data_IF_885091005590
#
_entry.id   IF_885091005590
#
_cell.length_a   1.000
_cell.length_b   1.000
_cell.length_c   1.000
_cell.angle_alpha   90.00
_cell.angle_beta   90.00
_cell.angle_gamma   90.00
#
_symmetry.space_group_name_H-M   'P 1'
#
loop_
_entity.id
_entity.type
_entity.pdbx_description
1 polymer ?
#
# COMPACT_ATOMS: atom_id res chain seq x y z
N UNK A 1 -45.85 38.97 7.56
CA UNK A 1 -44.93 38.28 7.63
C UNK A 1 -44.07 37.99 6.87
N UNK A 2 -44.07 38.02 5.65
CA UNK A 2 -43.38 37.70 4.40
C UNK A 2 -42.34 38.66 3.53
N UNK A 3 -43.26 40.25 3.59
CA UNK A 3 -42.73 41.45 3.17
C UNK A 3 -41.69 42.14 4.13
N UNK A 4 -41.90 41.88 5.49
CA UNK A 4 -40.37 42.25 6.15
C UNK A 4 -39.10 41.30 5.74
N UNK A 5 -39.26 40.21 5.93
CA UNK A 5 -38.37 38.96 5.45
C UNK A 5 -37.40 39.33 4.18
N UNK A 6 -38.61 39.81 2.90
CA UNK A 6 -38.52 40.25 1.26
C UNK A 6 -37.05 40.78 1.56
N UNK A 7 -37.86 42.40 2.15
CA UNK A 7 -37.16 43.25 2.39
C UNK A 7 -35.70 43.15 2.71
N UNK A 8 -35.93 42.44 4.16
CA UNK A 8 -34.42 42.32 4.49
C UNK A 8 -33.58 41.62 3.52
N UNK A 9 -33.65 40.71 2.32
CA UNK A 9 -33.47 40.08 1.11
C UNK A 9 -32.38 41.33 0.42
N UNK A 10 -33.61 42.60 0.23
CA UNK A 10 -33.08 43.66 -0.45
C UNK A 10 -31.74 44.41 0.25
N UNK A 11 -31.40 44.38 1.16
CA UNK A 11 -30.44 45.38 1.89
C UNK A 11 -28.79 44.51 2.34
N UNK A 12 -27.77 45.52 1.49
CA UNK A 12 -26.17 45.09 1.00
C UNK A 12 -26.09 44.64 2.65
N UNK A 13 -26.55 44.15 3.64
CA UNK A 13 -25.86 43.48 4.75
C UNK A 13 -25.95 41.70 4.85
N UNK A 14 -24.52 41.22 4.13
CA UNK A 14 -24.83 40.16 4.78
C UNK A 14 -25.36 39.03 5.76
N UNK A 15 -25.27 39.83 6.76
CA UNK A 15 -25.55 39.02 8.12
C UNK A 15 -27.29 39.44 7.87
N UNK A 16 -27.56 40.31 7.77
CA UNK A 16 -28.84 40.66 7.75
C UNK A 16 -29.66 39.21 6.64
N UNK A 17 -29.22 39.08 5.30
CA UNK A 17 -29.56 37.88 4.03
C UNK A 17 -29.31 36.87 5.01
N UNK A 18 -28.51 36.30 5.49
CA UNK A 18 -27.71 34.77 5.97
C UNK A 18 -28.98 34.70 7.11
N UNK A 19 -29.68 35.62 7.90
CA UNK A 19 -30.64 35.67 9.22
C UNK A 19 -31.73 35.51 8.75
N UNK A 20 -32.51 36.13 7.30
CA UNK A 20 -33.53 36.01 6.42
C UNK A 20 -33.82 34.57 6.20
N UNK A 21 -32.70 34.57 5.22
CA UNK A 21 -32.45 32.94 4.59
C UNK A 21 -33.03 31.68 5.43
N UNK A 22 -32.22 32.01 6.95
CA UNK A 22 -32.69 30.90 7.90
C UNK A 22 -33.68 30.74 8.14
N UNK A 23 -34.11 32.03 8.60
CA UNK A 23 -35.65 32.19 8.73
C UNK A 23 -36.93 31.29 8.31
N UNK A 24 -36.15 31.88 6.88
CA UNK A 24 -37.45 31.38 5.81
C UNK A 24 -37.28 29.67 5.81
N UNK A 25 -36.23 29.47 5.88
CA UNK A 25 -35.72 27.81 5.90
C UNK A 25 -36.32 27.31 7.24
N UNK A 26 -36.22 27.83 8.02
CA UNK A 26 -36.76 27.13 9.51
C UNK A 26 -38.64 27.21 9.61
N UNK A 27 -39.00 28.37 8.82
CA UNK A 27 -40.58 28.58 8.90
C UNK A 27 -41.26 27.39 7.77
N UNK A 28 -40.18 27.25 6.64
CA UNK A 28 -40.98 26.38 5.27
C UNK A 28 -41.82 26.96 4.26
N UNK A 29 -42.17 28.29 4.63
CA UNK A 29 -42.57 29.75 3.70
C UNK A 29 -42.93 28.66 2.24
N UNK A 30 -43.14 28.35 1.68
CA UNK A 30 -44.03 28.39 0.38
C UNK A 30 -44.05 29.30 -0.52
N UNK A 31 -44.08 30.39 -0.25
CA UNK A 31 -44.03 31.66 -1.08
C UNK A 31 -43.22 31.94 -1.15
N UNK A 32 -42.15 31.43 -0.84
CA UNK A 32 -40.94 32.24 -0.32
C UNK A 32 -40.01 31.64 -1.86
N UNK A 33 -40.63 30.98 -2.59
CA UNK A 33 -39.89 30.11 -3.91
C UNK A 33 -39.78 31.15 -5.23
N UNK A 34 -40.78 31.62 -5.42
CA UNK A 34 -40.62 32.58 -6.62
C UNK A 34 -39.07 33.89 -6.25
N UNK A 35 -39.50 34.12 -5.34
CA UNK A 35 -38.56 35.63 -4.70
C UNK A 35 -37.27 34.70 -4.92
N UNK A 36 -36.71 33.68 -4.11
CA UNK A 36 -35.64 33.23 -3.67
C UNK A 36 -34.69 32.88 -5.51
N UNK A 37 -35.95 32.25 -6.20
CA UNK A 37 -35.46 31.91 -7.57
C UNK A 37 -34.83 33.00 -8.26
N UNK A 38 -35.23 34.68 -8.22
CA UNK A 38 -35.03 35.86 -8.50
C UNK A 38 -33.35 35.93 -8.10
N UNK A 39 -33.43 35.55 -6.99
CA UNK A 39 -32.06 36.47 -6.31
C UNK A 39 -30.92 35.41 -6.32
N UNK A 40 -31.18 34.16 -7.14
CA UNK A 40 -30.36 33.23 -7.73
C UNK A 40 -29.30 33.50 -8.86
N UNK A 41 -30.18 34.95 -9.89
CA UNK A 41 -29.62 35.57 -10.75
C UNK A 41 -28.79 37.62 -9.94
N UNK A 42 -28.55 37.10 -8.69
CA UNK A 42 -28.31 38.53 -8.21
C UNK A 42 -26.77 38.81 -8.79
N UNK A 43 -26.33 40.15 -8.36
CA UNK A 43 -24.71 40.36 -8.61
C UNK A 43 -23.91 39.81 -8.00
N UNK A 44 -24.24 40.20 -6.65
CA UNK A 44 -23.27 39.76 -5.35
C UNK A 44 -23.58 38.36 -5.19
N UNK A 45 -22.49 37.51 -5.12
CA UNK A 45 -22.49 36.11 -5.49
C UNK A 45 -22.52 35.43 -3.36
N UNK A 46 -22.40 36.30 -2.52
CA UNK A 46 -23.19 36.24 -1.20
C UNK A 46 -24.42 36.39 -1.31
N UNK A 47 -25.16 37.19 -2.21
CA UNK A 47 -26.81 36.57 -2.19
C UNK A 47 -27.19 35.28 -2.45
N UNK A 48 -26.57 34.91 -4.02
CA UNK A 48 -26.75 33.73 -4.74
C UNK A 48 -26.67 32.51 -3.87
N UNK A 49 -25.67 32.59 -3.26
CA UNK A 49 -25.11 31.87 -1.89
C UNK A 49 -26.14 31.23 -1.20
N UNK A 50 -26.79 32.56 -0.20
CA UNK A 50 -27.67 32.58 0.01
C UNK A 50 -29.41 31.94 -0.26
N UNK A 51 -29.55 32.25 -1.67
CA UNK A 51 -30.70 31.74 -2.45
C UNK A 51 -30.38 30.33 -2.46
N UNK A 52 -29.44 30.13 -2.87
CA UNK A 52 -29.26 28.34 -3.18
C UNK A 52 -29.31 27.72 -2.19
N UNK A 53 -28.91 27.81 -0.92
CA UNK A 53 -28.88 27.36 -0.07
C UNK A 53 -30.52 27.24 0.55
N UNK A 54 -31.41 28.40 0.71
CA UNK A 54 -32.45 28.52 1.35
C UNK A 54 -33.32 27.58 0.23
N UNK A 55 -33.44 27.59 -1.26
CA UNK A 55 -34.29 26.86 -1.80
C UNK A 55 -33.75 25.33 -1.33
N UNK A 56 -32.46 24.69 -1.47
CA UNK A 56 -32.48 23.29 -0.83
C UNK A 56 -32.84 22.95 0.45
N UNK A 57 -32.83 23.96 1.39
CA UNK A 57 -33.50 23.73 2.86
C UNK A 57 -35.11 23.42 2.61
N UNK A 58 -35.14 24.24 1.71
CA UNK A 58 -37.22 23.60 1.61
C UNK A 58 -37.26 22.34 0.68
N UNK A 59 -36.16 22.01 -0.08
CA UNK A 59 -36.37 20.23 -0.48
C UNK A 59 -37.46 20.36 -1.58
N UNK A 60 -38.52 21.56 -2.17
CA UNK A 60 -39.00 21.22 -3.23
C UNK A 60 -39.01 20.86 -4.67
N UNK A 61 -39.09 20.23 -5.21
CA UNK A 61 -39.11 20.23 -6.97
C UNK A 61 -38.93 21.21 -7.35
N UNK A 62 -39.88 22.24 -7.58
CA UNK A 62 -40.17 23.40 -8.32
C UNK A 62 -38.24 24.28 -8.48
N UNK A 63 -37.90 23.90 -7.07
CA UNK A 63 -36.85 25.13 -7.05
C UNK A 63 -35.07 23.74 -7.85
N UNK A 64 -35.63 23.09 -8.44
CA UNK A 64 -34.53 21.64 -8.92
C UNK A 64 -33.84 22.57 -10.63
N UNK A 65 -34.75 22.87 -11.25
CA UNK A 65 -34.26 23.52 -12.34
C UNK A 65 -33.36 25.39 -12.21
N UNK A 66 -34.19 25.77 -11.14
CA UNK A 66 -33.26 26.87 -11.03
C UNK A 66 -31.98 26.39 -9.97
N UNK A 67 -31.83 25.47 -9.54
CA UNK A 67 -30.85 24.72 -8.59
C UNK A 67 -29.61 24.41 -9.88
N UNK A 68 -30.31 24.00 -10.84
CA UNK A 68 -29.36 23.50 -11.75
C UNK A 68 -28.44 24.29 -12.68
N UNK A 69 -29.10 25.54 -12.99
CA UNK A 69 -28.62 26.89 -13.70
C UNK A 69 -27.08 26.75 -12.59
N UNK A 70 -27.68 27.03 -11.16
CA UNK A 70 -26.34 27.79 -10.57
C UNK A 70 -25.13 26.44 -10.48
N UNK A 71 -24.91 25.53 -11.08
CA UNK A 71 -24.12 24.42 -11.32
C UNK A 71 -23.17 25.33 -11.82
N UNK A 72 -23.49 26.19 -13.09
CA UNK A 72 -22.56 26.99 -13.73
C UNK A 72 -22.48 28.14 -13.29
N UNK A 73 -22.41 28.60 -12.19
CA UNK A 73 -22.31 30.13 -11.29
C UNK A 73 -20.99 30.23 -11.69
N UNK A 74 -19.80 31.20 -11.65
CA UNK A 74 -18.61 31.83 -11.55
C UNK A 74 -18.43 31.65 -10.25
N UNK A 75 -18.84 31.93 -9.19
CA UNK A 75 -18.36 31.23 -8.07
C UNK A 75 -18.33 30.10 -7.04
N UNK A 76 -17.46 29.33 -6.61
CA UNK A 76 -17.41 27.79 -6.67
C UNK A 76 -18.83 27.50 -5.80
N UNK A 77 -18.31 28.51 -4.01
CA UNK A 77 -19.50 28.34 -3.33
C UNK A 77 -20.41 28.31 -3.57
N UNK A 78 -21.48 29.27 -4.77
CA UNK A 78 -22.47 29.01 -5.41
C UNK A 78 -22.45 27.60 -5.73
N UNK A 79 -21.89 27.46 -6.85
CA UNK A 79 -21.82 26.07 -7.18
C UNK A 79 -21.60 24.71 -6.54
N UNK A 80 -21.16 24.92 -5.51
CA UNK A 80 -21.47 23.59 -4.00
C UNK A 80 -22.29 23.67 -3.33
N UNK A 81 -23.19 25.20 -3.12
CA UNK A 81 -24.49 24.81 -2.88
C UNK A 81 -25.53 24.52 -3.38
N UNK A 82 -25.46 24.60 -4.47
CA UNK A 82 -26.44 24.21 -5.42
C UNK A 82 -26.14 22.63 -5.70
N UNK A 83 -25.36 22.37 -5.90
CA UNK A 83 -24.99 20.82 -6.08
C UNK A 83 -25.35 19.65 -4.58
N UNK A 84 -25.03 20.45 -3.66
CA UNK A 84 -25.32 20.03 -2.08
C UNK A 84 -27.01 19.95 -1.81
N UNK A 85 -27.67 21.47 -1.99
CA UNK A 85 -29.04 21.22 -2.41
C UNK A 85 -29.26 20.18 -3.54
N UNK A 86 -28.68 20.17 -4.43
CA UNK A 86 -29.62 18.81 -5.59
C UNK A 86 -29.13 17.40 -4.77
N UNK A 87 -28.40 17.05 -4.45
CA UNK A 87 -28.02 16.28 -3.51
C UNK A 87 -28.86 15.80 -2.58
N UNK A 88 -29.15 17.12 -1.60
CA UNK A 88 -29.97 16.54 -0.72
C UNK A 88 -31.82 16.37 -1.28
N UNK A 89 -32.02 16.78 -2.17
CA UNK A 89 -33.13 16.76 -2.58
C UNK A 89 -33.29 15.23 -3.11
N UNK A 90 -32.18 14.61 -3.78
CA UNK A 90 -32.51 13.40 -4.12
C UNK A 90 -33.41 12.22 -5.07
N UNK A 91 -33.89 13.32 -6.12
CA UNK A 91 -34.81 12.76 -7.03
C UNK A 91 -34.05 12.36 -8.15
N UNK A 92 -34.45 11.86 -9.19
CA UNK A 92 -34.14 11.25 -10.22
C UNK A 92 -33.31 12.74 -11.89
N UNK A 93 -34.31 13.47 -11.34
CA UNK A 93 -33.89 14.80 -12.03
C UNK A 93 -32.74 15.20 -11.60
N UNK A 94 -32.07 15.11 -10.60
CA UNK A 94 -30.71 15.59 -10.07
C UNK A 94 -29.81 14.76 -10.62
N UNK A 95 -30.09 14.04 -11.02
CA UNK A 95 -28.70 13.03 -11.54
C UNK A 95 -27.61 13.44 -12.38
N UNK A 96 -28.41 13.81 -13.52
CA UNK A 96 -27.49 14.32 -14.76
C UNK A 96 -27.18 15.64 -14.41
N UNK A 97 -27.72 16.97 -13.72
CA UNK A 97 -26.95 17.63 -13.09
C UNK A 97 -25.76 17.26 -12.00
N UNK A 98 -25.41 16.10 -11.20
CA UNK A 98 -24.63 16.00 -10.46
C UNK A 98 -23.74 15.13 -11.01
N UNK A 99 -23.92 13.82 -12.21
CA UNK A 99 -22.84 13.63 -13.13
C UNK A 99 -22.11 14.29 -13.87
N UNK A 100 -22.95 15.74 -13.98
CA UNK A 100 -22.66 17.03 -14.51
C UNK A 100 -20.80 17.28 -13.72
N UNK A 101 -21.37 17.51 -12.04
CA UNK A 101 -20.42 18.51 -11.59
C UNK A 101 -19.11 17.39 -10.95
N UNK A 102 -19.18 15.85 -11.70
CA UNK A 102 -18.27 15.13 -11.52
C UNK A 102 -16.93 16.08 -12.42
N UNK A 103 -16.95 16.86 -12.96
CA UNK A 103 -16.19 17.52 -14.09
C UNK A 103 -15.94 18.81 -14.09
N UNK A 104 -16.61 19.38 -12.19
CA UNK A 104 -16.20 21.22 -12.18
C UNK A 104 -14.50 20.88 -11.72
N UNK A 105 -14.55 21.86 -12.07
CA UNK A 105 -12.90 22.51 -11.91
C UNK A 105 -12.30 22.40 -10.17
N UNK A 106 -13.79 23.05 -9.29
CA UNK A 106 -13.66 22.84 -8.31
C UNK A 106 -13.73 21.82 -7.30
N UNK A 107 -12.60 20.72 -7.06
CA UNK A 107 -12.74 19.71 -5.84
C UNK A 107 -13.61 19.55 -4.95
N UNK A 108 -14.20 20.23 -4.00
CA UNK A 108 -15.45 20.33 -3.15
C UNK A 108 -16.41 20.00 -4.10
N UNK A 109 -16.83 20.42 -5.31
CA UNK A 109 -17.75 20.45 -5.54
C UNK A 109 -18.00 19.12 -6.23
N UNK A 110 -17.20 18.83 -7.03
CA UNK A 110 -17.23 16.95 -7.34
C UNK A 110 -17.29 16.16 -6.28
N UNK A 111 -17.06 16.55 -5.21
CA UNK A 111 -16.81 15.74 -3.93
C UNK A 111 -18.02 15.39 -3.35
N UNK A 112 -18.94 16.98 -3.45
CA UNK A 112 -20.02 16.73 -2.67
C UNK A 112 -21.21 15.96 -3.81
N UNK A 113 -20.89 16.28 -5.22
CA UNK A 113 -21.49 15.56 -6.18
C UNK A 113 -21.38 13.79 -6.26
N UNK A 114 -20.30 13.68 -6.00
CA UNK A 114 -20.17 12.52 -5.78
C UNK A 114 -20.29 11.72 -4.47
N UNK A 115 -20.53 11.92 -3.70
CA UNK A 115 -21.52 11.61 -2.17
C UNK A 115 -22.43 11.66 -2.16
N UNK A 116 -23.42 12.41 -3.15
CA UNK A 116 -24.72 12.66 -3.21
C UNK A 116 -24.99 11.12 -4.36
N UNK A 117 -23.99 10.78 -5.24
CA UNK A 117 -24.57 10.07 -5.96
C UNK A 117 -24.33 8.61 -6.05
N UNK A 118 -23.03 8.14 -4.69
CA UNK A 118 -23.34 6.87 -4.40
C UNK A 118 -24.38 7.04 -3.17
N UNK A 119 -24.94 7.98 -2.58
CA UNK A 119 -26.51 7.71 -1.40
C UNK A 119 -27.02 7.14 -2.59
N UNK A 120 -27.65 8.54 -3.65
CA UNK A 120 -29.09 8.04 -4.55
C UNK A 120 -28.64 6.35 -5.25
N UNK A 121 -27.39 5.93 -5.49
CA UNK A 121 -27.42 4.87 -6.22
C UNK A 121 -27.15 3.36 -5.95
N UNK A 122 -28.15 3.32 -5.00
CA UNK A 122 -28.70 1.96 -4.64
C UNK A 122 -30.28 1.77 -5.40
N UNK A 123 -30.34 2.97 -6.26
CA UNK A 123 -31.64 2.79 -6.91
C UNK A 123 -31.86 3.03 -8.40
N UNK A 124 -31.04 4.47 -8.40
CA UNK A 124 -30.96 4.66 -9.51
C UNK A 124 -29.68 5.39 -10.57
N UNK A 125 -29.55 5.77 -11.67
CA UNK A 125 -28.33 6.37 -12.47
C UNK A 125 -27.51 5.61 -12.49
N UNK A 126 -27.25 4.52 -11.89
CA UNK A 126 -26.23 3.35 -12.11
C UNK A 126 -25.37 2.84 -13.59
N UNK A 127 -26.52 2.97 -15.01
CA UNK A 127 -26.02 3.13 -15.89
C UNK A 127 -25.38 4.59 -16.53
N UNK A 128 -26.24 5.59 -16.27
CA UNK A 128 -25.24 6.72 -16.60
C UNK A 128 -24.18 6.63 -15.83
N UNK A 129 -23.64 6.64 -14.58
CA UNK A 129 -22.34 6.74 -13.80
C UNK A 129 -21.51 5.26 -14.77
N UNK A 130 -21.85 4.41 -15.27
CA UNK A 130 -20.97 3.33 -16.07
C UNK A 130 -20.67 4.13 -17.32
N UNK A 131 -21.47 4.90 -18.18
CA UNK A 131 -21.03 5.59 -18.83
C UNK A 131 -19.48 6.50 -18.43
N UNK A 132 -19.87 7.36 -17.25
CA UNK A 132 -18.66 8.04 -17.08
C UNK A 132 -17.20 7.07 -17.18
N UNK A 133 -17.51 5.90 -17.13
CA UNK A 133 -15.91 5.38 -16.73
C UNK A 133 -15.22 5.50 -18.16
N UNK A 134 -16.04 5.73 -18.88
CA UNK A 134 -15.39 6.44 -20.97
C UNK A 134 -15.17 7.89 -20.75
N UNK A 135 -15.25 8.28 -20.01
CA UNK A 135 -15.06 10.13 -19.90
C UNK A 135 -13.63 10.35 -20.42
N UNK A 136 -13.36 11.33 -21.46
CA UNK A 136 -12.51 12.06 -21.47
C UNK A 136 -11.21 12.34 -20.68
N UNK A 137 -11.95 12.94 -19.21
CA UNK A 137 -11.92 13.62 -18.34
C UNK A 137 -11.49 11.87 -17.40
N UNK A 138 -9.84 12.17 -17.36
CA UNK A 138 -9.31 11.57 -16.45
C UNK A 138 -9.95 11.24 -14.97
N UNK A 139 -10.44 12.49 -14.42
CA UNK A 139 -10.47 12.66 -13.05
C UNK A 139 -12.13 11.85 -13.05
N UNK A 140 -12.91 12.70 -13.98
CA UNK A 140 -14.21 11.49 -14.06
C UNK A 140 -14.31 10.12 -14.19
N UNK A 141 -13.44 9.62 -14.83
CA UNK A 141 -13.09 7.90 -14.86
C UNK A 141 -13.07 7.62 -13.81
N UNK A 142 -11.90 7.98 -12.66
CA UNK A 142 -11.31 7.57 -10.98
C UNK A 142 -12.64 7.93 -10.44
N UNK A 143 -13.58 9.03 -10.44
CA UNK A 143 -14.33 9.03 -9.66
C UNK A 143 -15.92 8.06 -9.83
N UNK A 144 -16.09 7.98 -10.63
CA UNK A 144 -17.01 7.14 -11.26
C UNK A 144 -16.77 5.19 -11.36
N UNK A 145 -15.38 4.95 -11.41
CA UNK A 145 -15.25 3.68 -10.61
C UNK A 145 -15.25 3.62 -9.28
N UNK A 146 -14.91 4.64 -8.55
CA UNK A 146 -15.13 5.00 -7.20
C UNK A 146 -16.48 4.45 -6.38
N UNK A 147 -17.63 5.55 -7.10
CA UNK A 147 -18.70 5.13 -6.80
C UNK A 147 -19.33 4.08 -6.93
N UNK A 148 -18.99 3.59 -8.60
CA UNK A 148 -19.44 2.03 -8.54
C UNK A 148 -18.92 0.97 -7.67
N UNK A 149 -17.88 0.96 -7.29
CA UNK A 149 -16.85 0.67 -5.64
C UNK A 149 -18.17 0.43 -4.80
N UNK A 150 -18.33 1.62 -4.56
CA UNK A 150 -18.87 1.55 -3.09
C UNK A 150 -20.45 1.30 -3.20
N UNK A 151 -20.87 1.62 -4.08
CA UNK A 151 -22.61 1.09 -4.82
C UNK A 151 -22.17 -0.25 -4.68
N UNK A 152 -21.28 -1.61 -5.13
CA UNK A 152 -20.96 -2.58 -4.62
C UNK A 152 -21.76 -4.16 -5.47
N UNK A 153 -22.61 -3.50 -6.39
CA UNK A 153 -23.74 -4.19 -6.93
C UNK A 153 -22.70 -5.27 -7.96
N UNK A 154 -23.19 -6.82 -8.15
CA UNK A 154 -22.43 -7.60 -9.15
C UNK A 154 -22.34 -7.00 -10.32
N UNK A 155 -23.46 -6.33 -10.34
CA UNK A 155 -23.78 -6.02 -12.22
C UNK A 155 -22.52 -4.84 -12.27
N UNK A 156 -21.80 -4.36 -11.90
CA UNK A 156 -20.57 -3.38 -11.71
C UNK A 156 -19.56 -4.03 -12.18
N UNK A 157 -19.26 -5.12 -11.68
CA UNK A 157 -17.96 -6.16 -11.53
C UNK A 157 -17.75 -6.01 -13.51
N UNK A 158 -17.70 -6.29 -14.53
CA UNK A 158 -17.77 -6.73 -16.04
C UNK A 158 -17.29 -4.80 -16.29
N UNK A 159 -17.90 -3.68 -16.12
CA UNK A 159 -17.89 -2.56 -16.45
C UNK A 159 -16.16 -2.56 -15.50
N UNK A 160 -16.01 -2.39 -14.53
CA UNK A 160 -14.99 -2.15 -13.55
C UNK A 160 -13.49 -2.94 -13.67
N UNK A 161 -14.11 -4.30 -14.69
CA UNK A 161 -13.17 -4.99 -14.86
C UNK A 161 -12.54 -4.32 -16.58
N UNK A 162 -12.95 -3.86 -17.24
CA UNK A 162 -12.38 -3.22 -18.39
C UNK A 162 -11.68 -2.12 -18.20
N UNK A 163 -12.12 -1.54 -16.71
CA UNK A 163 -11.07 -0.45 -16.45
C UNK A 163 -9.82 -0.79 -15.83
N UNK A 164 -9.65 -1.69 -15.27
CA UNK A 164 -8.49 -2.20 -15.22
C UNK A 164 -6.87 -2.20 -16.52
N UNK A 165 -8.01 -2.17 -17.72
CA UNK A 165 -6.75 -1.74 -18.69
C UNK A 165 -6.87 -0.50 -19.20
N UNK A 166 -6.95 0.71 -18.46
CA UNK A 166 -7.43 2.04 -18.80
C UNK A 166 -6.11 2.51 -18.84
N UNK A 167 -6.24 3.16 -19.94
CA UNK A 167 -4.60 3.91 -20.14
C UNK A 167 -3.84 5.02 -19.28
N UNK A 168 -4.66 5.20 -18.26
CA UNK A 168 -4.45 5.95 -17.05
C UNK A 168 -4.04 5.23 -15.65
N UNK A 169 -2.87 4.87 -14.86
CA UNK A 169 -2.70 4.21 -13.69
C UNK A 169 -3.56 4.46 -12.84
N UNK A 170 -4.28 5.69 -12.58
CA UNK A 170 -4.93 5.97 -11.32
C UNK A 170 -6.79 5.25 -11.63
N UNK A 171 -6.62 5.22 -12.60
CA UNK A 171 -8.23 4.57 -13.04
C UNK A 171 -8.17 3.43 -13.00
N UNK A 172 -6.82 2.43 -13.22
CA UNK A 172 -6.59 1.06 -12.86
C UNK A 172 -6.58 0.93 -11.40
N UNK A 173 -6.21 1.39 -10.76
CA UNK A 173 -5.41 1.64 -9.97
C UNK A 173 -7.11 1.54 -8.64
N UNK A 174 -7.98 2.65 -9.26
CA UNK A 174 -9.26 2.74 -8.53
C UNK A 174 -9.92 1.93 -8.91
N UNK A 175 -10.38 0.89 -9.89
CA UNK A 175 -10.88 -0.06 -10.62
C UNK A 175 -10.46 -1.09 -9.86
N UNK A 176 -9.46 -1.61 -9.78
CA UNK A 176 -9.12 -2.61 -8.93
C UNK A 176 -9.28 -2.47 -7.73
N UNK A 177 -9.25 -1.17 -6.68
CA UNK A 177 -9.96 -0.96 -5.65
C UNK A 177 -11.19 -1.21 -5.09
N UNK A 178 -11.58 -1.09 -6.37
CA UNK A 178 -13.03 -1.23 -6.86
C UNK A 178 -13.80 -2.14 -6.50
N UNK A 179 -13.10 -3.27 -7.11
CA UNK A 179 -13.01 -5.09 -7.14
C UNK A 179 -13.08 -5.63 -5.99
N UNK A 180 -11.97 -4.87 -5.61
CA UNK A 180 -11.47 -5.67 -4.29
C UNK A 180 -13.04 -5.26 -2.81
N UNK A 181 -12.95 -4.25 -2.87
CA UNK A 181 -14.31 -3.60 -2.23
C UNK A 181 -15.62 -4.53 -1.93
N UNK A 182 -16.29 -4.78 -3.67
CA UNK A 182 -16.85 -5.76 -4.46
C UNK A 182 -16.69 -7.45 -3.87
N UNK A 183 -15.35 -7.86 -3.71
CA UNK A 183 -15.40 -9.24 -3.16
C UNK A 183 -15.39 -10.54 -4.03
N UNK A 184 -15.55 -11.51 -3.43
CA UNK A 184 -15.60 -13.21 -3.49
C UNK A 184 -16.31 -13.51 -5.16
N UNK A 185 -17.38 -12.07 -5.65
CA UNK A 185 -17.83 -12.89 -6.68
C UNK A 185 -17.08 -12.36 -7.89
N UNK A 186 -15.71 -11.46 -8.19
CA UNK A 186 -15.01 -10.69 -9.06
C UNK A 186 -14.21 -12.09 -9.47
N UNK A 187 -13.88 -12.07 -10.94
CA UNK A 187 -13.18 -12.90 -11.40
C UNK A 187 -11.56 -12.46 -11.35
N UNK A 188 -10.92 -13.63 -11.19
CA UNK A 188 -9.68 -13.60 -10.48
C UNK A 188 -8.66 -12.92 -11.70
N UNK A 189 -9.12 -13.75 -12.30
CA UNK A 189 -7.86 -13.48 -13.57
C UNK A 189 -7.32 -11.90 -14.12
N UNK A 190 -8.48 -11.32 -14.77
CA UNK A 190 -8.22 -9.50 -14.64
C UNK A 190 -7.30 -8.88 -13.38
N UNK A 191 -7.25 -9.52 -12.53
CA UNK A 191 -6.68 -9.27 -11.20
C UNK A 191 -4.82 -9.74 -10.65
N UNK A 192 -5.16 -10.96 -11.79
CA UNK A 192 -4.19 -11.58 -12.01
C UNK A 192 -3.40 -10.85 -12.99
N UNK A 193 -3.50 -10.50 -14.07
CA UNK A 193 -3.10 -9.71 -14.97
C UNK A 193 -2.69 -8.22 -14.47
N UNK A 194 -2.93 -7.78 -13.29
CA UNK A 194 -2.60 -6.30 -12.74
C UNK A 194 -1.53 -6.44 -11.83
N UNK A 195 -1.23 -8.15 -11.21
CA UNK A 195 0.15 -8.14 -10.85
C UNK A 195 1.11 -7.79 -11.81
N UNK A 196 1.29 -7.93 -13.14
CA UNK A 196 2.45 -7.37 -13.71
C UNK A 196 1.99 -5.92 -14.46
N UNK A 197 1.33 -4.95 -13.86
CA UNK A 197 0.74 -3.73 -14.55
C UNK A 197 2.35 -2.42 -14.15
N UNK A 198 2.65 -2.09 -14.76
CA UNK A 198 3.38 -1.10 -14.92
C UNK A 198 3.64 -0.07 -13.24
N UNK A 199 2.85 0.20 -12.72
CA UNK A 199 2.40 0.94 -11.69
C UNK A 199 2.34 0.03 -10.49
N UNK A 200 3.24 -0.14 -9.43
CA UNK A 200 2.91 -0.33 -8.61
C UNK A 200 1.98 -0.13 -7.05
N UNK A 201 1.33 0.56 -7.20
CA UNK A 201 0.20 0.66 -6.56
C UNK A 201 -1.08 -0.03 -6.70
N UNK A 202 -0.84 -0.07 -8.21
CA UNK A 202 -2.13 -1.06 -9.32
C UNK A 202 -1.38 -2.78 -8.98
N UNK A 203 -0.41 -3.34 -8.80
CA UNK A 203 0.31 -4.39 -8.35
C UNK A 203 -0.64 -4.57 -6.79
N UNK A 204 -0.10 -3.75 -6.43
CA UNK A 204 -0.35 -3.89 -4.03
C UNK A 204 -1.89 -4.00 -4.37
N UNK A 205 -2.98 -3.09 -4.92
CA UNK A 205 -4.31 -3.61 -4.66
C UNK A 205 -4.27 -4.43 -5.77
N UNK A 206 -4.17 -4.91 -6.22
CA UNK A 206 -4.56 -6.22 -7.27
C UNK A 206 -3.86 -7.34 -6.10
N UNK A 207 -2.75 -7.03 -6.02
CA UNK A 207 -2.29 -8.58 -4.83
C UNK A 207 -3.27 -8.79 -3.34
N UNK A 208 -3.45 -7.09 -2.78
CA UNK A 208 -4.75 -7.55 -2.21
C UNK A 208 -6.06 -7.71 -2.29
N UNK A 209 -6.43 -7.55 -3.55
CA UNK A 209 -7.44 -7.70 -3.57
C UNK A 209 -7.74 -9.50 -4.16
N UNK A 210 -6.59 -10.23 -4.56
CA UNK A 210 -7.07 -11.49 -4.61
C UNK A 210 -6.16 -12.63 -3.58
N UNK A 211 -5.46 -11.62 -2.28
CA UNK A 211 -5.50 -12.01 -1.04
C UNK A 211 -6.95 -12.42 -0.10
N UNK A 212 -7.87 -11.34 -0.52
CA UNK A 212 -9.74 -11.30 -0.02
C UNK A 212 -10.13 -12.47 -1.06
N UNK A 213 -10.07 -12.42 -2.11
CA UNK A 213 -11.00 -13.06 -2.71
C UNK A 213 -10.62 -14.39 -3.78
N UNK A 214 -9.39 -14.75 -3.18
CA UNK A 214 -8.93 -15.60 -4.07
C UNK A 214 -9.46 -16.92 -3.34
N UNK A 215 -8.93 -18.03 -4.38
CA UNK A 215 -9.54 -19.54 -4.24
C UNK A 215 -8.34 -20.39 -3.82
N UNK A 216 -8.42 -21.87 -3.85
CA UNK A 216 -6.87 -22.90 -4.02
C UNK A 216 -6.95 -23.10 -5.27
N UNK A 217 -7.92 -22.48 -6.26
CA UNK A 217 -7.77 -22.75 -8.14
C UNK A 217 -6.75 -21.04 -8.55
N UNK A 218 -6.84 -20.06 -7.71
CA UNK A 218 -5.71 -19.59 -7.49
C UNK A 218 -4.32 -19.62 -7.29
N UNK A 219 -4.08 -20.44 -6.25
CA UNK A 219 -2.96 -20.97 -6.07
C UNK A 219 -1.89 -21.59 -7.66
N UNK A 220 -2.82 -22.45 -7.98
CA UNK A 220 -1.80 -22.97 -9.71
C UNK A 220 -2.30 -21.95 -10.39
N UNK A 221 -3.14 -21.27 -10.91
CA UNK A 221 -2.68 -19.85 -11.69
C UNK A 221 -1.28 -18.63 -11.20
N UNK A 222 -1.07 -18.53 -9.44
CA UNK A 222 -0.08 -17.77 -9.08
C UNK A 222 0.91 -18.72 -9.21
N UNK A 223 1.50 -19.70 -8.79
CA UNK A 223 2.79 -20.75 -9.28
C UNK A 223 2.93 -20.89 -10.62
N UNK A 224 1.99 -20.90 -11.59
CA UNK A 224 2.49 -20.97 -13.07
C UNK A 224 2.91 -19.71 -13.19
N UNK A 225 2.21 -18.43 -12.86
CA UNK A 225 2.82 -17.08 -13.19
C UNK A 225 4.16 -16.90 -12.74
N UNK A 226 4.61 -17.97 -11.68
CA UNK A 226 5.82 -17.60 -11.11
C UNK A 226 6.76 -18.11 -11.17
N UNK A 227 6.01 -19.83 -12.61
CA UNK A 227 7.08 -20.11 -12.96
C UNK A 227 6.93 -19.53 -14.82
N UNK A 228 7.01 -19.28 -15.31
CA UNK A 228 7.49 -17.90 -16.42
C UNK A 228 8.60 -17.50 -16.51
N UNK A 229 9.70 -18.06 -16.98
CA UNK A 229 10.66 -17.47 -17.59
C UNK A 229 11.14 -15.58 -17.86
N UNK A 230 10.17 -15.58 -18.00
CA UNK A 230 10.09 -13.96 -18.25
C UNK A 230 10.46 -13.22 -16.28
N UNK A 231 9.47 -13.52 -15.68
CA UNK A 231 9.28 -13.30 -14.13
C UNK A 231 10.56 -12.97 -13.53
N UNK A 232 11.62 -14.52 -13.48
CA UNK A 232 12.90 -14.54 -12.90
C UNK A 232 13.69 -13.82 -13.98
N UNK A 233 13.71 -13.22 -15.05
CA UNK A 233 14.57 -12.51 -15.99
C UNK A 233 14.43 -11.20 -15.91
N UNK A 234 13.46 -10.91 -15.23
CA UNK A 234 13.31 -9.29 -15.55
C UNK A 234 13.37 -9.00 -13.96
N UNK A 235 14.36 -8.12 -13.52
CA UNK A 235 13.91 -8.04 -11.99
C UNK A 235 13.31 -7.34 -11.11
N UNK A 236 12.12 -7.28 -11.57
CA UNK A 236 10.85 -7.08 -10.61
C UNK A 236 10.53 -7.45 -9.47
N UNK A 237 11.44 -7.88 -8.45
CA UNK A 237 10.94 -8.08 -7.27
C UNK A 237 9.96 -7.82 -6.51
N UNK A 238 9.42 -6.61 -6.79
CA UNK A 238 8.26 -6.51 -5.85
C UNK A 238 7.10 -7.18 -7.09
N UNK A 239 7.00 -7.11 -8.14
CA UNK A 239 5.67 -8.33 -8.63
C UNK A 239 6.32 -9.85 -8.01
N UNK A 240 7.57 -10.55 -7.56
CA UNK A 240 7.86 -11.48 -7.42
C UNK A 240 7.12 -11.59 -5.67
N UNK A 241 7.74 -10.51 -4.96
CA UNK A 241 7.20 -10.15 -3.46
C UNK A 241 5.86 -9.93 -3.25
N UNK A 242 5.17 -9.18 -4.41
CA UNK A 242 3.12 -9.48 -4.24
C UNK A 242 2.69 -10.41 -4.77
N UNK A 243 3.49 -11.36 -5.39
CA UNK A 243 2.46 -12.98 -5.88
C UNK A 243 2.59 -13.58 -4.79
N UNK A 244 3.91 -13.65 -4.27
CA UNK A 244 4.29 -14.63 -3.16
C UNK A 244 3.58 -14.42 -1.85
N UNK A 245 3.37 -12.60 -1.73
CA UNK A 245 2.25 -12.32 -0.30
C UNK A 245 0.69 -12.84 -0.46
N UNK A 246 0.40 -12.92 -1.92
CA UNK A 246 -1.05 -13.44 -2.44
C UNK A 246 -0.77 -14.60 -1.97
N UNK A 247 -0.41 -15.48 -2.51
CA UNK A 247 0.31 -17.00 -2.65
C UNK A 247 0.17 -17.80 -1.02
N UNK A 248 0.95 -17.10 -0.39
CA UNK A 248 0.63 -17.11 1.20
C UNK A 248 -0.55 -16.72 1.80
N UNK A 249 -1.39 -15.56 1.83
CA UNK A 249 -2.33 -15.33 2.08
C UNK A 249 -3.12 -15.66 1.98
N UNK A 250 -3.71 -16.91 0.41
CA UNK A 250 -4.33 -18.04 -0.07
C UNK A 250 -4.25 -19.48 0.63
N UNK A 251 -3.14 -19.39 0.92
CA UNK A 251 -2.68 -20.93 1.63
C UNK A 251 -2.91 -20.92 2.86
N UNK A 252 -2.43 -19.95 3.68
CA UNK A 252 -2.82 -19.63 4.90
C UNK A 252 -4.65 -19.59 5.42
N UNK A 253 -5.48 -18.71 4.66
CA UNK A 253 -6.53 -18.61 4.38
C UNK A 253 -7.65 -19.81 4.34
N UNK A 254 -7.20 -20.32 3.36
CA UNK A 254 -7.86 -22.15 2.98
C UNK A 254 -6.96 -23.04 2.75
N UNK A 255 -6.10 -22.94 4.67
CA UNK A 255 -5.46 -24.22 4.88
C UNK A 255 -4.91 -25.29 4.32
N UNK A 256 -4.77 -24.86 2.67
CA UNK A 256 -4.37 -25.48 2.14
C UNK A 256 -2.63 -25.63 1.88
N UNK A 257 -1.85 -26.10 2.70
CA UNK A 257 -0.29 -25.97 2.12
C UNK A 257 0.20 -27.01 0.67
N UNK A 258 0.44 -26.48 0.06
CA UNK A 258 1.17 -26.90 -1.29
C UNK A 258 2.49 -26.55 -1.45
N UNK A 259 3.06 -26.76 -0.84
CA UNK A 259 5.29 -26.27 -1.13
C UNK A 259 5.44 -26.90 -2.69
N UNK A 260 5.11 -26.42 -3.71
CA UNK A 260 5.80 -26.56 -4.84
C UNK A 260 5.76 -25.60 -5.46
N UNK A 261 6.49 -24.10 -5.03
CA UNK A 261 7.44 -23.44 -5.83
C UNK A 261 8.87 -23.92 -5.92
N UNK A 262 9.04 -25.47 -6.49
CA UNK A 262 10.46 -25.75 -7.08
C UNK A 262 10.75 -25.00 -8.26
N UNK A 263 11.84 -23.68 -8.59
CA UNK A 263 12.01 -23.18 -9.64
C UNK A 263 12.76 -23.92 -10.50
N UNK A 264 11.77 -24.74 -11.54
CA UNK A 264 12.62 -25.90 -12.62
C UNK A 264 14.25 -25.37 -13.31
N UNK A 265 14.90 -26.47 -12.71
CA UNK A 265 15.85 -25.91 -12.83
C UNK A 265 16.28 -25.54 -14.34
N UNK A 266 17.18 -24.27 -15.15
CA UNK A 266 17.01 -24.10 -16.29
C UNK A 266 17.77 -24.81 -16.83
N UNK A 267 17.27 -25.17 -18.41
CA UNK A 267 17.83 -26.50 -18.81
C UNK A 267 19.63 -25.90 -18.93
N UNK A 268 20.45 -26.64 -18.32
CA UNK A 268 21.62 -26.15 -18.09
C UNK A 268 22.20 -26.49 -19.76
N UNK A 269 23.13 -25.91 -20.53
CA UNK A 269 23.45 -26.15 -21.61
C UNK A 269 24.30 -28.14 -20.93
N UNK A 270 24.79 -28.75 -22.04
CA UNK A 270 25.27 -30.26 -21.57
C UNK A 270 26.73 -29.75 -21.12
N UNK A 271 27.01 -31.02 -19.50
CA UNK A 271 27.96 -30.12 -18.74
C UNK A 271 29.39 -30.35 -19.53
N UNK A 272 30.26 -29.32 -20.02
CA UNK A 272 31.53 -29.72 -20.28
C UNK A 272 32.09 -31.05 -19.50
N UNK A 273 32.55 -31.82 -20.66
CA UNK A 273 33.10 -33.36 -20.58
C UNK A 273 34.20 -32.27 -19.40
N UNK A 274 33.66 -33.01 -17.96
CA UNK A 274 34.63 -32.62 -16.56
C UNK A 274 35.81 -33.50 -16.77
N UNK A 275 37.11 -32.86 -17.04
CA UNK A 275 38.14 -33.45 -16.55
C UNK A 275 38.12 -33.70 -14.79
N UNK A 276 38.70 -35.05 -14.38
CA UNK A 276 38.38 -35.38 -12.82
C UNK A 276 38.83 -34.69 -12.30
N UNK A 277 37.80 -33.18 -11.80
CA UNK A 277 38.21 -32.07 -10.55
C UNK A 277 37.24 -33.22 -8.97
N UNK A 278 37.72 -32.85 -7.90
CA UNK A 278 36.98 -33.22 -6.77
C UNK A 278 35.78 -32.38 -7.02
N UNK A 279 34.41 -32.97 -6.67
CA UNK A 279 33.14 -32.02 -6.23
C UNK A 279 33.45 -31.58 -4.65
N UNK A 280 33.26 -30.31 -4.82
CA UNK A 280 33.17 -29.48 -3.59
C UNK A 280 31.79 -29.33 -3.09
N UNK A 281 31.55 -29.46 -1.84
CA UNK A 281 30.10 -29.09 -0.82
C UNK A 281 29.95 -28.05 -0.40
N UNK A 282 29.33 -27.17 -0.81
CA UNK A 282 29.25 -25.60 -0.06
C UNK A 282 27.77 -25.84 0.46
N UNK A 283 27.65 -25.70 1.44
CA UNK A 283 26.47 -25.37 2.51
C UNK A 283 26.24 -24.02 2.55
N UNK A 284 25.15 -23.26 1.78
CA UNK A 284 24.99 -21.67 1.97
C UNK A 284 23.58 -21.24 2.35
N UNK A 285 23.65 -20.64 4.31
CA UNK A 285 22.24 -20.64 4.72
C UNK A 285 21.97 -19.11 4.84
N UNK A 286 20.69 -18.30 4.58
CA UNK A 286 20.65 -16.96 4.98
C UNK A 286 19.49 -16.63 5.53
N UNK A 287 19.48 -15.40 6.23
CA UNK A 287 17.76 -15.05 6.68
C UNK A 287 17.27 -16.18 7.86
N UNK A 288 18.23 -16.66 8.74
CA UNK A 288 17.67 -17.66 8.98
C UNK A 288 16.48 -17.02 10.25
N UNK A 289 16.85 -16.19 11.43
CA UNK A 289 16.63 -15.69 12.50
C UNK A 289 16.09 -16.86 13.18
N UNK A 290 17.01 -17.71 13.49
CA UNK A 290 17.17 -18.29 15.27
C UNK A 290 17.38 -17.56 16.20
N UNK A 291 16.15 -18.02 17.33
CA UNK A 291 15.21 -17.22 17.89
C UNK A 291 15.89 -18.06 19.74
N UNK A 292 15.46 -19.02 19.39
CA UNK A 292 15.75 -20.64 20.50
C UNK A 292 16.37 -21.41 20.46
N UNK A 293 16.39 -22.06 21.64
CA UNK A 293 17.40 -23.41 21.53
C UNK A 293 16.83 -24.32 21.29
N UNK A 294 15.25 -24.74 21.59
CA UNK A 294 14.23 -25.16 20.76
C UNK A 294 14.34 -25.36 19.23
N UNK A 295 14.30 -23.94 18.83
CA UNK A 295 14.38 -23.82 17.47
C UNK A 295 15.62 -24.64 16.48
N UNK A 296 16.63 -23.88 16.88
CA UNK A 296 17.97 -24.48 16.92
C UNK A 296 17.96 -25.76 16.51
N UNK A 297 17.92 -26.35 17.97
CA UNK A 297 17.64 -27.59 17.64
C UNK A 297 16.71 -28.53 16.78
N UNK A 298 15.84 -28.34 16.47
CA UNK A 298 14.83 -28.25 15.38
C UNK A 298 15.13 -28.67 14.05
N UNK A 299 15.80 -27.35 14.08
CA UNK A 299 15.98 -27.03 12.18
C UNK A 299 17.73 -27.55 11.86
N UNK A 300 18.69 -27.62 13.03
CA UNK A 300 19.36 -28.35 12.79
C UNK A 300 19.12 -29.67 12.38
N UNK A 301 19.00 -30.33 13.46
CA UNK A 301 18.26 -32.26 12.91
C UNK A 301 17.80 -31.85 11.69
N UNK A 302 16.99 -31.13 11.50
CA UNK A 302 16.34 -31.49 10.13
C UNK A 302 16.80 -31.36 9.14
N UNK A 303 17.65 -30.29 8.84
CA UNK A 303 19.04 -29.37 7.87
C UNK A 303 19.89 -31.05 7.85
N UNK A 304 20.41 -31.67 8.53
CA UNK A 304 21.08 -32.80 8.88
C UNK A 304 20.47 -33.48 7.84
N UNK A 305 19.37 -34.13 8.76
CA UNK A 305 18.23 -35.16 7.90
C UNK A 305 18.29 -35.10 6.19
N UNK A 306 17.99 -33.56 5.64
CA UNK A 306 17.36 -33.40 4.72
C UNK A 306 19.40 -33.31 3.86
N UNK A 307 20.47 -33.16 4.34
CA UNK A 307 21.94 -33.52 3.61
C UNK A 307 21.94 -34.61 3.69
N UNK A 308 21.51 -35.58 4.76
CA UNK A 308 22.15 -37.07 4.79
C UNK A 308 21.38 -38.17 4.16
N UNK A 309 20.06 -37.82 4.29
CA UNK A 309 19.09 -38.62 3.58
C UNK A 309 18.75 -38.50 2.50
N UNK A 310 17.87 -37.09 1.80
CA UNK A 310 17.50 -37.16 0.91
C UNK A 310 18.44 -36.11 -0.29
N UNK A 311 19.47 -35.65 0.28
CA UNK A 311 20.55 -35.08 -0.78
C UNK A 311 21.83 -35.87 -0.50
N UNK A 312 21.96 -37.11 0.16
CA UNK A 312 23.01 -37.81 0.28
C UNK A 312 25.06 -37.29 0.22
N UNK A 313 24.60 -36.28 1.17
CA UNK A 313 25.93 -34.93 0.89
C UNK A 313 27.31 -35.93 1.94
N UNK A 314 27.71 -36.44 1.25
CA UNK A 314 29.01 -37.04 1.81
C UNK A 314 29.77 -36.44 3.15
N UNK A 315 29.78 -35.06 2.99
CA UNK A 315 30.33 -33.99 4.00
C UNK A 315 30.45 -32.76 3.51
N UNK A 316 30.44 -31.84 4.00
CA UNK A 316 30.79 -30.50 3.82
C UNK A 316 32.49 -29.59 3.62
N UNK A 317 33.01 -29.22 2.77
CA UNK A 317 33.96 -28.19 2.36
C UNK A 317 33.85 -26.85 3.26
N UNK A 318 32.90 -26.26 3.11
CA UNK A 318 32.55 -24.65 3.65
C UNK A 318 31.04 -25.27 4.28
N UNK A 319 30.73 -24.05 5.01
CA UNK A 319 29.49 -23.70 5.77
C UNK A 319 29.60 -21.86 5.47
N UNK A 320 28.60 -21.28 5.06
CA UNK A 320 28.15 -19.90 4.78
C UNK A 320 26.92 -19.46 5.33
N UNK A 321 27.10 -18.39 6.64
CA UNK A 321 26.01 -17.94 7.30
C UNK A 321 25.76 -16.33 6.85
N UNK A 322 24.99 -16.40 6.27
CA UNK A 322 24.95 -14.88 5.87
C UNK A 322 23.42 -14.34 6.01
N UNK A 323 23.37 -13.20 6.38
CA UNK A 323 22.08 -12.18 6.37
C UNK A 323 21.46 -12.19 8.11
N UNK A 324 20.38 -12.10 7.76
CA UNK A 324 19.95 -12.34 9.75
C UNK A 324 19.81 -13.56 10.01
N UNK A 325 21.12 -13.55 10.87
CA UNK A 325 21.40 -15.38 11.74
C UNK A 325 20.48 -15.09 13.03
N UNK A 326 20.49 -14.15 13.59
CA UNK A 326 19.12 -13.25 14.49
C UNK A 326 18.17 -12.58 14.37
N UNK A 327 17.28 -12.21 15.21
CA UNK A 327 16.03 -11.29 15.00
C UNK A 327 16.16 -9.72 15.51
N UNK A 328 16.80 -10.04 17.08
CA UNK A 328 16.64 -8.71 17.28
C UNK A 328 18.21 -8.53 18.34
N UNK A 329 19.25 -9.33 17.70
CA UNK A 329 20.41 -9.50 18.50
C UNK A 329 20.68 -9.53 19.81
N UNK A 330 20.51 -10.44 20.41
CA UNK A 330 19.88 -10.85 22.07
C UNK A 330 20.99 -11.95 22.07
N UNK A 331 21.77 -12.09 23.68
CA UNK A 331 22.25 -13.00 23.88
C UNK A 331 21.92 -14.81 24.06
N UNK A 332 20.71 -14.12 23.89
CA UNK A 332 19.81 -15.97 24.08
C UNK A 332 19.39 -15.80 22.60
N UNK A 333 19.28 -15.13 21.39
CA UNK A 333 19.18 -15.62 20.16
C UNK A 333 20.98 -15.95 19.58
N UNK A 334 21.63 -15.04 19.96
CA UNK A 334 23.38 -15.78 19.46
C UNK A 334 24.00 -17.02 20.48
N UNK A 335 22.70 -17.22 21.84
CA UNK A 335 23.30 -19.01 22.18
C UNK A 335 22.60 -19.77 21.27
N UNK A 336 21.56 -19.61 20.95
CA UNK A 336 20.70 -20.27 20.34
C UNK A 336 21.42 -20.56 18.09
N UNK A 337 21.45 -19.55 18.11
CA UNK A 337 22.56 -19.55 16.73
C UNK A 337 23.90 -20.12 16.94
N UNK A 338 24.56 -19.95 18.32
CA UNK A 338 25.44 -20.81 18.43
C UNK A 338 25.40 -22.86 18.62
N UNK A 339 24.59 -22.87 18.94
CA UNK A 339 23.71 -24.40 19.83
C UNK A 339 23.46 -24.88 18.06
N UNK A 340 22.93 -24.38 17.17
CA UNK A 340 22.48 -24.50 15.68
C UNK A 340 23.68 -24.94 14.61
N UNK A 341 25.08 -24.31 15.00
CA UNK A 341 25.92 -24.70 14.53
C UNK A 341 26.98 -25.38 15.16
N UNK A 342 26.85 -25.64 16.28
CA UNK A 342 27.79 -26.99 16.65
C UNK A 342 26.73 -28.09 16.93
N UNK A 343 25.54 -27.93 16.70
CA UNK A 343 24.92 -29.40 16.30
C UNK A 343 25.16 -29.87 15.04
N UNK A 344 25.55 -28.63 14.13
CA UNK A 344 25.24 -29.25 12.53
C UNK A 344 26.79 -29.72 12.15
N UNK A 345 27.69 -29.21 13.27
CA UNK A 345 29.25 -29.37 13.50
C UNK A 345 29.17 -31.05 13.92
N UNK A 346 28.50 -31.51 15.05
CA UNK A 346 28.32 -32.59 14.88
C UNK A 346 28.87 -34.01 13.95
N UNK A 347 27.32 -33.16 12.97
CA UNK A 347 27.29 -34.24 11.83
C UNK A 347 27.84 -34.16 10.82
N UNK A 348 28.53 -33.03 10.70
CA UNK A 348 29.35 -32.61 9.29
C UNK A 348 30.74 -31.59 9.85
N UNK A 349 31.27 -32.12 10.61
CA UNK A 349 32.64 -31.84 10.99
C UNK A 349 33.67 -30.45 10.26
N UNK A 350 33.09 -29.35 10.81
CA UNK A 350 33.98 -28.64 10.17
C UNK A 350 34.97 -27.64 10.51
N UNK A 351 35.83 -27.18 9.80
CA UNK A 351 37.24 -26.01 11.16
C UNK A 351 36.50 -24.91 10.70
N UNK A 352 36.87 -24.05 12.10
CA UNK A 352 36.45 -22.32 11.93
C UNK A 352 37.04 -21.86 10.58
N UNK A 353 38.03 -21.88 9.90
CA UNK A 353 38.13 -21.49 8.79
C UNK A 353 37.36 -21.49 7.46
N UNK A 354 36.58 -22.41 7.23
CA UNK A 354 35.76 -23.26 6.71
C UNK A 354 34.02 -22.52 6.64
N UNK A 355 34.01 -22.04 7.77
CA UNK A 355 32.88 -21.49 8.32
C UNK A 355 32.85 -19.67 8.19
N UNK A 356 32.02 -19.25 7.38
CA UNK A 356 31.56 -18.18 6.63
C UNK A 356 30.84 -17.32 7.42
N UNK A 357 31.11 -16.38 8.21
CA UNK A 357 29.73 -15.57 8.96
C UNK A 357 29.65 -14.08 8.86
N UNK A 358 28.14 -14.00 7.87
CA UNK A 358 28.10 -12.51 7.56
C UNK A 358 26.57 -12.25 8.18
N UNK A 359 27.31 -10.58 9.01
CA UNK A 359 25.91 -10.47 9.74
C UNK A 359 24.70 -9.47 8.57
N UNK A 360 23.37 -9.72 9.08
CA UNK A 360 22.23 -9.17 8.18
C UNK A 360 22.44 -7.79 9.61
N UNK A 361 20.99 -7.12 8.92
CA UNK A 361 20.42 -5.42 10.02
C UNK A 361 19.96 -6.19 11.34
N UNK A 362 19.87 -7.17 11.40
CA UNK A 362 18.95 -7.90 12.25
C UNK A 362 19.75 -8.26 13.42
N UNK A 363 20.97 -8.85 12.94
CA UNK A 363 22.64 -8.99 13.70
C UNK A 363 22.82 -7.82 14.61
N UNK A 364 22.32 -7.01 14.15
CA UNK A 364 22.87 -5.39 14.79
C UNK A 364 21.77 -5.34 16.00
N UNK A 365 22.51 -4.84 17.18
CA UNK A 365 21.60 -4.85 18.52
C UNK A 365 20.92 -2.82 18.25
N UNK A 366 19.86 -2.87 17.85
CA UNK A 366 18.88 -1.58 17.37
C UNK A 366 19.01 -0.57 18.47
N UNK A 367 18.90 -1.36 19.79
CA UNK A 367 18.83 -0.31 21.61
C UNK A 367 20.23 0.45 21.49
N UNK A 368 21.27 -0.07 21.06
CA UNK A 368 22.62 0.42 21.07
C UNK A 368 23.05 1.07 19.83
N UNK A 369 22.17 0.99 18.84
CA UNK A 369 22.43 1.94 17.76
C UNK A 369 21.82 3.25 17.66
N UNK A 370 20.56 3.10 18.78
CA UNK A 370 19.60 4.01 18.78
C UNK A 370 20.21 5.47 19.59
N UNK A 371 20.50 4.22 20.96
CA UNK A 371 21.70 5.17 22.19
C UNK A 371 23.14 5.61 21.57
N UNK A 372 23.65 5.29 20.26
CA UNK A 372 24.66 6.09 20.15
C UNK A 372 23.96 7.56 19.36
N UNK A 373 22.84 8.18 19.08
CA UNK A 373 22.52 9.08 18.47
C UNK A 373 22.34 10.51 19.78
N UNK A 374 22.84 11.05 20.09
CA UNK A 374 22.45 12.08 20.63
C UNK A 374 21.56 13.47 19.75
N UNK A 375 20.32 13.48 20.49
CA UNK A 375 19.35 14.63 19.59
C UNK A 375 19.69 16.04 20.25
N UNK A 376 20.03 16.66 19.19
CA UNK A 376 19.86 18.43 19.65
C UNK A 376 18.82 19.19 18.67
N UNK A 377 18.46 20.43 19.24
CA UNK A 377 17.95 21.06 18.24
C UNK A 377 18.68 22.18 17.19
N UNK A 378 18.80 22.36 16.27
CA UNK A 378 19.40 22.94 14.89
C UNK A 378 20.08 23.60 15.41
N UNK A 379 19.70 24.96 16.17
CA UNK A 379 19.90 26.18 16.43
C UNK A 379 21.14 25.64 17.44
N UNK A 380 20.90 24.52 18.72
CA UNK A 380 22.21 24.46 19.18
C UNK A 380 23.53 23.52 18.85
N UNK A 381 23.41 23.26 17.97
CA UNK A 381 24.61 22.24 16.70
C UNK A 381 25.82 23.11 16.30
N UNK A 382 26.74 23.33 16.94
CA UNK A 382 28.12 24.02 16.17
C UNK A 382 28.82 23.08 15.84
N UNK A 383 28.49 21.82 15.47
CA UNK A 383 29.77 20.91 14.88
C UNK A 383 29.24 20.70 13.27
N UNK A 384 30.01 20.12 12.86
CA UNK A 384 30.26 19.81 11.33
C UNK A 384 29.34 18.54 10.64
N UNK A 385 28.14 18.80 10.35
CA UNK A 385 27.73 17.75 9.45
C UNK A 385 28.22 16.35 8.27
N UNK A 386 28.96 15.36 9.07
CA UNK A 386 29.51 14.13 8.30
C UNK A 386 28.74 13.48 7.78
N UNK A 387 28.35 13.38 6.58
CA UNK A 387 27.61 12.75 5.35
C UNK A 387 27.51 11.58 6.15
N UNK A 388 26.16 10.56 6.49
CA UNK A 388 26.04 9.15 6.84
C UNK A 388 26.50 9.28 8.58
N UNK A 389 26.50 10.29 9.21
CA UNK A 389 27.34 10.31 10.35
C UNK A 389 26.19 11.10 11.75
N UNK A 390 24.89 11.41 10.77
CA UNK A 390 23.77 12.06 10.96
C UNK A 390 22.17 11.75 10.73
N UNK A 391 21.30 11.75 11.43
CA UNK A 391 19.79 11.99 11.38
C UNK A 391 19.12 13.21 11.40
N UNK A 392 18.79 13.94 10.15
CA UNK A 392 18.47 15.60 10.33
C UNK A 392 16.37 15.10 10.37
N UNK A 393 15.98 15.99 11.09
CA UNK A 393 14.44 15.86 11.24
C UNK A 393 14.06 17.45 11.54
N UNK A 394 12.71 17.80 11.71
CA UNK A 394 12.39 18.88 11.44
C UNK A 394 12.62 20.43 12.13
N UNK A 395 12.93 19.85 13.72
CA UNK A 395 13.41 21.12 14.61
C UNK A 395 14.84 20.10 14.70
N UNK A 396 14.91 18.75 15.11
CA UNK A 396 16.31 18.18 15.64
C UNK A 396 17.20 17.58 15.01
N UNK A 397 18.26 17.24 15.29
CA UNK A 397 19.63 16.69 14.66
C UNK A 397 19.92 15.62 15.63
N UNK A 398 19.54 14.34 15.01
CA UNK A 398 20.66 13.39 15.73
C UNK A 398 22.12 13.25 15.37
N UNK A 399 23.42 13.66 16.52
CA UNK A 399 24.50 13.12 15.83
C UNK A 399 25.09 12.01 16.63
N UNK A 400 25.54 11.29 15.36
CA UNK A 400 26.28 10.09 15.82
C UNK A 400 27.36 9.92 16.91
N UNK A 401 27.36 8.92 17.96
CA UNK A 401 28.69 9.23 18.47
C UNK A 401 29.55 7.52 18.10
N UNK A 402 30.49 7.38 17.17
CA UNK A 402 31.28 6.56 16.64
C UNK A 402 31.20 5.47 17.52
N UNK A 403 32.00 5.71 18.66
CA UNK A 403 32.21 4.79 19.36
C UNK A 403 30.95 3.83 20.15
N UNK A 404 29.92 4.83 20.39
CA UNK A 404 28.59 4.03 20.93
C UNK A 404 28.44 3.13 20.13
N UNK A 405 28.17 3.34 18.41
CA UNK A 405 27.38 3.23 17.41
C UNK A 405 28.32 2.07 17.16
N UNK A 406 29.53 1.73 17.02
CA UNK A 406 30.36 0.47 16.61
C UNK A 406 29.81 -0.88 17.56
N UNK A 407 29.41 -0.03 18.93
CA UNK A 407 28.96 -1.17 19.84
C UNK A 407 27.62 -1.92 19.58
N UNK A 408 27.22 -1.67 18.49
CA UNK A 408 26.02 -2.37 17.90
C UNK A 408 26.40 -3.79 17.33
N UNK A 409 27.44 -4.04 17.21
CA UNK A 409 27.62 -5.62 16.81
C UNK A 409 28.48 -6.36 18.03
N UNK A 410 28.24 -5.88 18.88
CA UNK A 410 29.16 -6.41 20.56
C UNK A 410 28.68 -7.82 20.67
N UNK A 411 27.50 -8.02 20.83
CA UNK A 411 27.17 -9.42 20.67
C UNK A 411 27.15 -10.45 19.45
N UNK A 412 26.96 -9.77 17.98
CA UNK A 412 27.54 -10.61 17.01
C UNK A 412 28.73 -10.66 17.09
N UNK A 413 30.12 -10.02 17.54
CA UNK A 413 31.36 -9.92 17.72
C UNK A 413 31.89 -11.16 18.91
N UNK A 414 31.30 -11.43 19.93
CA UNK A 414 31.15 -12.60 20.77
C UNK A 414 30.82 -13.90 20.06
N UNK A 415 29.75 -13.73 19.24
CA UNK A 415 28.97 -14.93 18.56
C UNK A 415 30.13 -15.39 17.50
N UNK A 416 30.86 -13.87 17.01
CA UNK A 416 31.68 -14.74 15.77
C UNK A 416 32.69 -14.78 16.67
N UNK A 417 33.41 -14.64 18.00
CA UNK A 417 34.27 -15.32 18.39
C UNK A 417 34.14 -16.53 19.12
N UNK A 418 33.07 -16.92 19.13
CA UNK A 418 32.91 -18.03 19.91
C UNK A 418 33.53 -19.25 18.83
N UNK A 419 33.37 -19.02 17.39
CA UNK A 419 33.23 -19.69 16.02
C UNK A 419 34.73 -19.48 15.33
N UNK A 420 34.80 -18.43 15.12
CA UNK A 420 36.75 -17.79 14.58
C UNK A 420 37.76 -18.18 15.84
N UNK A 421 37.56 -17.33 16.86
CA UNK A 421 38.37 -17.78 18.11
C UNK A 421 39.55 -16.39 17.98
N UNK A 422 38.46 -15.14 17.30
CA UNK A 422 38.90 -13.95 16.82
C UNK A 422 37.67 -13.11 17.27
N UNK A 423 37.26 -11.90 17.66
CA UNK A 423 36.18 -10.86 17.31
C UNK A 423 36.16 -10.79 15.96
N UNK A 424 34.92 -10.53 15.82
CA UNK A 424 34.19 -9.63 14.48
C UNK A 424 34.84 -8.46 14.82
N UNK A 425 35.50 -7.46 13.52
CA UNK A 425 35.50 -6.57 13.71
C UNK A 425 34.96 -5.46 13.62
N UNK A 426 34.48 -4.44 14.94
CA UNK A 426 33.66 -3.38 14.95
C UNK A 426 33.98 -1.98 14.38
N UNK A 427 34.85 -1.65 13.59
CA UNK A 427 35.44 -0.79 12.94
C UNK A 427 34.61 -1.25 11.39
N UNK A 428 34.10 0.00 10.70
CA UNK A 428 33.65 0.13 9.33
C UNK A 428 34.36 -0.42 8.43
N UNK A 429 35.55 0.24 7.89
CA UNK A 429 36.85 -0.32 7.33
C UNK A 429 37.22 -1.56 7.07
N UNK A 430 37.21 -2.14 8.49
CA UNK A 430 37.50 -3.92 8.77
C UNK A 430 36.26 -4.88 8.48
N UNK A 431 35.19 -4.27 8.48
CA UNK A 431 34.03 -4.92 7.70
C UNK A 431 33.97 -5.54 6.46
N UNK A 432 33.31 -6.41 6.18
CA UNK A 432 33.08 -6.76 4.70
C UNK A 432 34.60 -7.65 4.14
N UNK A 433 35.44 -8.07 4.99
CA UNK A 433 36.39 -8.81 3.98
C UNK A 433 36.24 -10.16 3.49
N UNK A 434 36.81 -10.44 2.31
CA UNK A 434 36.20 -11.38 1.32
C UNK A 434 37.54 -12.11 1.66
N UNK A 435 36.74 -13.80 1.47
CA UNK A 435 37.81 -14.76 1.58
C UNK A 435 38.39 -15.20 0.34
N UNK A 436 39.47 -15.38 0.56
CA UNK A 436 40.33 -16.09 -0.41
C UNK A 436 40.15 -17.63 0.16
N UNK A 437 39.90 -18.92 -0.75
CA UNK A 437 40.23 -19.95 -0.62
C UNK A 437 41.55 -20.33 -0.88
N UNK A 438 42.70 -19.93 -0.34
CA UNK A 438 44.10 -20.74 -0.82
C UNK A 438 43.96 -22.22 -1.13
#
# INVERSE_FOLDING_TARGET
>A
MIEPLNKCLDNNNYLVHSSAALAMVKMRIEVAIEPLVEYLDYPESSVRRMAAYALGGMGKEVAIEPLIKCLDDEDCLVRRIAASALAQMGTEATIDPLIKCLDDDDYLVLIVAAFALVKMGKNLGINKLVKCLNNQNIVVRIIAANILGYIGEKRLIYPLIKCLDDDHKAVRYTAAFALYKIGAQVPIDPLIKCLDDEWSSVRKIAARALSKIGRETTITKLINLLNKEELAATNNVINFYETMNVLNAIQERCQVYNPIYCPKPTPKPDPPKLIATQTIYILHLSDLHITTLEQATLWSNQLAQDLTQDLQIPHLDALILSGDIANYSTPEEYQAAQQFLDNLRQEFPLDPKQIVLVPGNHDLNWELAKRAYQFLYHEHYEGELKEGHYIKREELIGVRDEAKYQQRFSLFSQFYQAIKGQPYPLDYDQQGIGLTFD
#
